data_IF_423790941093
#
_entry.id   IF_423790941093
#
_cell.length_a   1.000
_cell.length_b   1.000
_cell.length_c   1.000
_cell.angle_alpha   90.00
_cell.angle_beta   90.00
_cell.angle_gamma   90.00
#
_symmetry.space_group_name_H-M   'P 1'
#
loop_
_entity.id
_entity.type
_entity.pdbx_description
1 polymer ?
#
# COMPACT_ATOMS: atom_id res chain seq x y z
N UNK A 1 -14.86 -5.00 -2.93
CA UNK A 1 -16.34 -4.76 -3.58
C UNK A 1 -16.83 -4.57 -1.57
N UNK A 2 -17.94 -3.49 -1.88
CA UNK A 2 -18.73 -3.69 -0.48
C UNK A 2 -20.07 -3.57 -0.93
N UNK A 3 -20.80 -4.45 -0.03
CA UNK A 3 -22.34 -4.56 -0.31
C UNK A 3 -23.02 -3.97 0.58
N UNK A 4 -22.56 -2.59 1.24
CA UNK A 4 -23.34 -1.17 2.08
C UNK A 4 -23.56 -0.46 1.16
N UNK A 5 -24.76 0.29 1.08
CA UNK A 5 -25.30 1.37 0.81
C UNK A 5 -24.50 2.30 1.15
N UNK A 6 -23.53 3.48 0.36
CA UNK A 6 -23.17 4.56 0.03
C UNK A 6 -23.58 5.63 1.18
N UNK A 7 -22.47 5.91 2.27
CA UNK A 7 -23.01 7.74 2.99
C UNK A 7 -23.70 8.55 2.24
N UNK A 8 -25.13 8.50 2.77
CA UNK A 8 -26.03 9.76 2.35
C UNK A 8 -25.54 11.04 1.82
N UNK A 9 -24.08 12.02 2.27
CA UNK A 9 -23.68 12.86 1.96
C UNK A 9 -22.99 12.53 0.73
N UNK A 10 -22.15 11.77 0.64
CA UNK A 10 -21.45 11.01 -0.64
C UNK A 10 -22.04 11.25 -1.72
N UNK A 11 -23.57 10.30 -1.67
CA UNK A 11 -24.23 10.02 -2.74
C UNK A 11 -25.09 11.27 -3.26
N UNK A 12 -25.49 12.27 -2.10
CA UNK A 12 -25.79 14.11 -3.07
C UNK A 12 -24.30 14.54 -3.43
N UNK A 13 -23.57 14.42 -3.21
CA UNK A 13 -22.43 15.24 -3.69
C UNK A 13 -22.18 14.76 -5.38
N UNK A 14 -22.51 13.31 -5.40
CA UNK A 14 -22.84 12.67 -6.40
C UNK A 14 -23.38 13.47 -7.23
N UNK A 15 -24.85 13.58 -7.01
CA UNK A 15 -25.60 13.85 -7.64
C UNK A 15 -26.09 15.48 -8.00
N UNK A 16 -25.50 16.11 -7.43
CA UNK A 16 -24.95 17.75 -7.45
C UNK A 16 -23.76 17.67 -8.20
N UNK A 17 -22.79 17.08 -8.54
CA UNK A 17 -22.12 16.91 -9.34
C UNK A 17 -22.20 16.71 -11.06
N UNK A 18 -23.27 15.74 -10.76
CA UNK A 18 -23.61 15.44 -12.22
C UNK A 18 -24.87 16.05 -12.79
N UNK A 19 -25.86 16.64 -12.24
CA UNK A 19 -26.51 17.65 -12.46
C UNK A 19 -26.26 18.78 -12.88
N UNK A 20 -24.52 19.43 -12.70
CA UNK A 20 -24.59 20.49 -13.09
C UNK A 20 -23.50 20.63 -14.57
N UNK A 21 -23.49 19.05 -14.87
CA UNK A 21 -23.91 18.96 -16.53
C UNK A 21 -22.42 19.28 -17.13
N UNK A 22 -21.39 19.59 -17.10
CA UNK A 22 -20.20 20.05 -17.48
C UNK A 22 -19.48 19.31 -17.01
N UNK A 23 -18.83 18.31 -17.80
CA UNK A 23 -17.50 17.38 -17.64
C UNK A 23 -16.46 18.02 -18.44
N UNK A 24 -15.39 18.68 -17.92
CA UNK A 24 -14.01 18.83 -18.22
C UNK A 24 -13.04 18.11 -18.11
N UNK A 25 -11.87 19.08 -17.89
CA UNK A 25 -10.63 18.88 -17.06
C UNK A 25 -11.28 18.86 -15.41
N UNK A 26 -10.45 18.01 -14.87
CA UNK A 26 -10.76 17.81 -13.05
C UNK A 26 -9.15 18.24 -13.05
N UNK A 27 -9.05 19.48 -11.88
CA UNK A 27 -7.75 19.42 -11.08
C UNK A 27 -8.42 18.71 -9.41
N UNK A 28 -6.92 19.09 -8.98
CA UNK A 28 -7.41 18.29 -7.38
C UNK A 28 -7.02 19.57 -6.95
N UNK A 29 -7.76 20.03 -6.34
CA UNK A 29 -8.19 21.08 -5.29
C UNK A 29 -7.88 21.06 -4.26
N UNK A 30 -7.21 21.91 -3.61
CA UNK A 30 -6.89 21.98 -1.85
C UNK A 30 -7.96 21.48 -0.72
N UNK A 31 -8.65 21.34 -1.26
CA UNK A 31 -10.08 21.26 -0.53
C UNK A 31 -10.00 19.28 -0.34
N UNK A 32 -9.26 18.59 -1.24
CA UNK A 32 -9.10 17.20 -1.05
C UNK A 32 -8.25 16.80 -0.12
N UNK A 33 -6.88 17.88 -0.41
CA UNK A 33 -5.57 17.46 0.85
C UNK A 33 -5.86 17.46 1.97
N UNK A 34 -6.74 19.12 2.45
CA UNK A 34 -7.18 19.61 3.79
C UNK A 34 -8.25 18.02 3.79
N UNK A 35 -9.33 17.13 3.37
CA UNK A 35 -9.80 17.06 3.94
C UNK A 35 -9.08 15.05 4.10
N UNK A 36 -7.82 15.36 3.30
CA UNK A 36 -7.20 13.71 3.79
C UNK A 36 -6.63 14.08 5.18
N UNK A 37 -5.62 15.25 5.23
CA UNK A 37 -4.91 15.89 6.37
C UNK A 37 -5.94 15.70 7.67
N UNK A 38 -6.55 16.32 7.36
CA UNK A 38 -8.24 16.66 8.33
C UNK A 38 -8.17 14.71 8.75
N UNK A 39 -8.58 13.87 7.90
CA UNK A 39 -8.40 12.65 8.26
C UNK A 39 -7.75 11.79 9.31
N UNK A 40 -6.48 12.29 8.65
CA UNK A 40 -5.46 11.70 9.50
C UNK A 40 -4.96 12.36 10.61
N UNK A 41 -5.12 13.38 10.93
CA UNK A 41 -4.75 14.30 12.19
C UNK A 41 -5.95 13.89 13.32
N UNK A 42 -7.53 13.49 12.82
CA UNK A 42 -8.30 13.72 13.84
C UNK A 42 -8.44 11.74 14.26
N UNK A 43 -8.15 11.17 13.67
CA UNK A 43 -8.37 9.76 13.25
C UNK A 43 -7.38 8.84 14.29
N UNK A 44 -5.86 9.56 13.99
CA UNK A 44 -4.11 9.00 14.02
C UNK A 44 -3.08 9.85 15.15
N UNK A 45 -3.89 11.05 15.06
CA UNK A 45 -3.09 12.04 15.74
C UNK A 45 -2.13 12.32 15.00
N UNK A 46 -2.10 12.46 13.03
CA UNK A 46 -0.84 12.07 12.54
C UNK A 46 -0.65 13.19 11.56
N UNK A 47 -0.06 14.29 11.77
CA UNK A 47 -0.10 14.96 11.01
C UNK A 47 0.85 15.22 9.40
N UNK A 48 0.21 15.45 8.76
CA UNK A 48 1.13 14.67 7.25
C UNK A 48 1.16 16.33 6.39
N UNK A 49 2.21 16.73 5.67
CA UNK A 49 2.18 17.54 5.12
C UNK A 49 2.03 17.81 4.06
N UNK A 50 1.06 18.90 3.09
CA UNK A 50 0.76 18.92 2.05
C UNK A 50 1.45 18.62 1.23
N UNK A 51 2.60 18.75 0.87
CA UNK A 51 3.70 17.98 0.01
C UNK A 51 4.22 16.85 -0.17
N UNK A 52 3.84 16.14 1.09
CA UNK A 52 4.17 14.47 1.10
C UNK A 52 2.89 13.66 -0.20
N UNK A 53 2.03 14.77 -0.19
CA UNK A 53 0.87 13.91 -0.94
C UNK A 53 0.33 14.10 -2.24
N UNK A 54 0.71 12.97 -2.96
CA UNK A 54 0.70 12.97 -4.37
C UNK A 54 -0.87 12.41 -5.00
N UNK A 55 -1.76 12.58 -5.22
CA UNK A 55 -3.02 12.13 -5.84
C UNK A 55 -2.47 10.71 -7.03
N UNK A 56 -3.08 9.90 -6.77
CA UNK A 56 -3.61 8.84 -7.53
C UNK A 56 -5.10 8.17 -7.58
N UNK A 57 -5.33 7.99 -8.70
CA UNK A 57 -7.01 7.34 -9.45
C UNK A 57 -7.17 5.73 -8.76
N UNK A 58 -6.14 5.29 -8.04
CA UNK A 58 -6.18 4.12 -7.31
C UNK A 58 -5.17 3.38 -6.20
N UNK A 59 -5.07 2.52 -5.59
CA UNK A 59 -3.81 1.91 -4.98
C UNK A 59 -3.14 1.31 -6.22
N UNK A 60 -3.73 0.59 -7.01
CA UNK A 60 -2.79 -0.27 -7.99
C UNK A 60 -1.83 -0.14 -8.86
N UNK A 61 -2.65 1.76 -9.32
CA UNK A 61 -1.73 2.83 -10.33
C UNK A 61 -0.70 3.07 -9.23
N UNK A 62 -0.96 3.24 -8.43
CA UNK A 62 0.01 4.23 -7.35
C UNK A 62 0.98 2.80 -7.35
N UNK A 63 1.32 1.68 -6.62
CA UNK A 63 1.67 0.47 -6.67
C UNK A 63 2.65 0.25 -7.67
N UNK A 64 2.02 0.35 -8.66
CA UNK A 64 2.81 0.03 -10.25
C UNK A 64 3.62 1.55 -10.59
N UNK A 65 3.39 2.54 -10.41
CA UNK A 65 3.90 3.49 -10.63
C UNK A 65 5.58 3.64 -9.24
N UNK A 66 5.24 3.31 -8.25
CA UNK A 66 6.71 2.96 -7.48
C UNK A 66 7.08 2.04 -7.96
N UNK A 67 6.69 0.93 -8.00
CA UNK A 67 7.53 -0.22 -8.94
C UNK A 67 8.15 0.05 -10.02
N UNK A 68 7.75 0.69 -10.57
CA UNK A 68 8.66 1.05 -11.68
C UNK A 68 9.59 2.24 -11.75
N UNK A 69 9.21 2.87 -10.90
CA UNK A 69 9.78 4.65 -10.50
C UNK A 69 11.05 4.20 -9.12
N UNK A 70 11.05 3.20 -8.61
CA UNK A 70 11.75 3.01 -7.42
C UNK A 70 12.19 1.93 -7.67
N UNK A 71 12.27 1.46 -8.52
CA UNK A 71 13.42 0.11 -9.14
C UNK A 71 13.85 -0.09 -10.02
N UNK A 72 14.84 -0.83 -10.48
CA UNK A 72 15.13 -1.22 -11.95
C UNK A 72 14.82 -2.29 -12.71
N UNK A 73 14.79 -2.73 -13.66
CA UNK A 73 13.98 -3.54 -14.61
C UNK A 73 14.83 -5.04 -13.76
N UNK A 74 14.22 -6.41 -13.84
CA UNK A 74 14.87 -7.41 -13.17
C UNK A 74 15.11 -7.61 -11.85
N UNK A 75 15.27 -6.36 -11.12
CA UNK A 75 15.02 -6.89 -9.54
C UNK A 75 14.09 -6.63 -9.20
N UNK A 76 14.51 -7.14 -7.54
CA UNK A 76 13.33 -8.29 -6.92
C UNK A 76 12.16 -7.33 -6.11
N UNK A 77 11.41 -7.56 -6.13
CA UNK A 77 10.44 -7.18 -5.00
C UNK A 77 9.94 -7.97 -3.94
N UNK A 78 10.35 -8.00 -2.78
CA UNK A 78 9.07 -8.42 -1.72
C UNK A 78 8.07 -8.81 -1.33
N UNK A 79 7.12 -9.64 -1.38
CA UNK A 79 5.87 -9.77 -0.48
C UNK A 79 5.98 -10.60 0.35
N UNK A 80 4.73 -10.66 1.27
CA UNK A 80 4.92 -11.65 1.95
C UNK A 80 3.18 -12.64 1.87
N UNK A 81 3.72 -13.37 1.68
CA UNK A 81 2.86 -14.42 0.94
C UNK A 81 1.70 -15.63 2.24
N UNK A 82 0.30 -15.95 2.11
CA UNK A 82 -0.66 -15.16 0.88
C UNK A 82 -0.81 -13.66 1.43
N UNK A 83 -0.97 -13.24 0.07
CA UNK A 83 -1.08 -11.41 0.18
C UNK A 83 -1.85 -11.65 -1.30
N UNK A 84 -2.97 -10.12 -1.51
CA UNK A 84 -3.45 -9.82 -2.19
C UNK A 84 -2.32 -9.98 -3.64
N UNK A 85 -3.37 -10.61 -4.28
CA UNK A 85 -2.85 -10.76 -5.71
C UNK A 85 -2.72 -9.80 -7.33
N UNK A 86 -3.02 -8.78 -6.48
CA UNK A 86 -2.91 -7.37 -7.52
C UNK A 86 -1.42 -7.26 -7.52
N UNK A 87 -0.59 -7.39 -6.50
CA UNK A 87 0.89 -7.12 -6.15
C UNK A 87 1.63 -7.81 -7.16
N UNK A 88 1.16 -8.92 -7.20
CA UNK A 88 1.91 -9.67 -8.46
C UNK A 88 1.85 -9.20 -9.84
N UNK A 89 0.89 -8.79 -9.72
CA UNK A 89 0.95 -8.14 -11.67
C UNK A 89 1.50 -6.69 -11.41
N UNK A 90 1.04 -6.24 -10.43
CA UNK A 90 2.13 -4.73 -10.08
C UNK A 90 3.25 -4.36 -10.27
N UNK A 91 3.93 -5.74 -9.68
CA UNK A 91 5.50 -6.24 -9.99
C UNK A 91 5.74 -6.99 -11.42
N UNK A 92 5.05 -8.05 -12.13
CA UNK A 92 5.97 -8.69 -13.08
C UNK A 92 5.27 -7.88 -14.45
N UNK A 93 4.27 -7.05 -14.14
CA UNK A 93 3.71 -6.35 -14.99
C UNK A 93 4.71 -4.88 -15.70
N UNK A 94 5.70 -4.86 -14.02
CA UNK A 94 6.55 -3.74 -15.07
C UNK A 94 7.67 -4.65 -14.89
N UNK A 95 7.89 -5.35 -15.32
CA UNK A 95 9.26 -6.33 -15.31
C UNK A 95 10.05 -6.70 -14.55
N UNK A 96 9.67 -6.78 -13.18
CA UNK A 96 10.37 -6.89 -12.01
C UNK A 96 10.04 -8.45 -11.67
N UNK A 97 11.05 -8.54 -10.65
CA UNK A 97 10.80 -10.42 -10.36
C UNK A 97 9.84 -10.51 -8.81
N UNK A 98 9.31 -11.17 -8.43
CA UNK A 98 8.30 -11.38 -7.50
C UNK A 98 9.24 -12.28 -6.64
N UNK A 99 9.51 -11.92 -5.26
CA UNK A 99 10.54 -12.86 -4.17
C UNK A 99 9.22 -13.01 -2.69
N UNK A 100 8.48 -14.16 -2.85
CA UNK A 100 8.03 -14.24 -2.18
C UNK A 100 8.65 -14.90 -0.30
N UNK A 101 7.96 -14.16 0.56
CA UNK A 101 8.25 -14.88 2.17
C UNK A 101 7.16 -14.78 2.37
N UNK A 102 6.85 -16.35 2.63
CA UNK A 102 5.58 -17.30 2.83
C UNK A 102 5.73 -16.83 4.33
N UNK A 103 4.66 -16.71 4.83
CA UNK A 103 3.96 -16.35 6.43
C UNK A 103 4.34 -18.17 6.79
N UNK A 104 4.40 -17.85 8.41
CA UNK A 104 4.01 -19.10 8.75
C UNK A 104 2.64 -18.96 9.52
N UNK A 105 1.88 -20.06 9.68
CA UNK A 105 0.54 -20.34 9.76
C UNK A 105 0.59 -21.56 11.11
N UNK A 106 0.62 -21.22 12.39
CA UNK A 106 0.72 -22.19 13.29
C UNK A 106 -0.63 -21.92 14.44
N UNK A 107 -1.10 -23.07 14.50
CA UNK A 107 -2.36 -22.63 15.96
C UNK A 107 -3.52 -21.61 15.87
N UNK A 108 -3.81 -21.20 14.00
CA UNK A 108 -5.30 -20.84 13.49
C UNK A 108 -4.32 -19.23 13.31
N UNK A 109 -2.75 -18.86 13.87
CA UNK A 109 -2.35 -17.25 13.14
C UNK A 109 -1.49 -17.44 12.45
N UNK A 110 -1.35 -16.41 11.35
CA UNK A 110 0.11 -15.94 10.80
C UNK A 110 0.51 -15.37 11.29
N UNK A 111 1.73 -15.40 11.33
CA UNK A 111 3.45 -14.54 11.50
C UNK A 111 4.25 -14.44 10.61
N UNK A 112 4.81 -13.48 10.51
CA UNK A 112 6.17 -13.70 9.61
C UNK A 112 7.37 -14.63 9.98
N UNK A 113 8.16 -15.06 9.29
CA UNK A 113 8.91 -15.34 9.12
C UNK A 113 10.66 -14.96 9.16
N UNK A 114 10.88 -14.32 10.00
CA UNK A 114 11.74 -13.27 9.64
C UNK A 114 13.18 -13.99 9.32
N UNK A 115 13.05 -15.17 9.33
CA UNK A 115 14.60 -15.86 9.11
C UNK A 115 14.67 -15.60 7.32
N UNK A 116 13.13 -16.29 7.05
CA UNK A 116 13.02 -16.75 5.38
C UNK A 116 12.88 -14.57 5.13
N UNK A 117 12.48 -13.54 6.08
CA UNK A 117 12.48 -12.41 5.43
C UNK A 117 13.86 -12.14 4.95
N UNK A 118 14.70 -12.10 5.94
CA UNK A 118 16.02 -10.99 6.17
C UNK A 118 16.78 -12.01 5.08
N UNK A 119 16.66 -13.18 4.64
CA UNK A 119 17.75 -13.57 3.47
C UNK A 119 16.52 -13.24 2.00
N UNK A 120 15.51 -13.02 2.06
CA UNK A 120 15.09 -12.47 0.78
C UNK A 120 15.45 -10.85 0.87
N UNK A 121 15.36 -10.33 1.96
CA UNK A 121 15.96 -8.77 1.74
C UNK A 121 17.59 -8.29 1.77
N UNK A 122 18.24 -9.49 2.03
CA UNK A 122 19.70 -9.50 1.98
C UNK A 122 20.15 -9.95 0.64
N UNK A 123 18.92 -10.41 -0.43
CA UNK A 123 19.53 -10.85 -1.86
C UNK A 123 19.76 -9.37 -2.05
N UNK A 124 21.19 -9.21 -2.79
CA UNK A 124 21.60 -8.10 -3.89
C UNK A 124 20.84 -6.93 -4.73
N UNK A 125 19.77 -8.00 -5.16
CA UNK A 125 18.90 -7.66 -6.53
C UNK A 125 17.46 -7.24 -5.91
N UNK A 126 17.32 -7.11 -4.59
CA UNK A 126 16.05 -7.04 -3.69
C UNK A 126 16.42 -5.23 -3.47
N UNK A 127 15.44 -4.47 -3.99
CA UNK A 127 15.13 -3.44 -3.77
C UNK A 127 14.03 -2.24 -3.53
N UNK A 128 12.74 -3.56 -3.10
CA UNK A 128 11.53 -2.83 -3.04
C UNK A 128 10.71 -4.04 -2.06
N UNK A 129 10.22 -3.67 -0.95
CA UNK A 129 9.28 -4.76 -0.51
C UNK A 129 7.84 -3.88 -0.31
N UNK A 130 6.89 -5.13 -0.90
CA UNK A 130 5.06 -4.27 -0.37
C UNK A 130 4.99 -5.14 -0.02
N UNK A 131 4.51 -4.29 1.47
CA UNK A 131 3.92 -5.00 2.91
C UNK A 131 2.71 -4.40 2.66
N UNK A 132 1.57 -4.67 3.38
CA UNK A 132 0.12 -5.17 3.36
C UNK A 132 0.08 -5.20 4.85
N UNK A 133 -1.19 -3.99 5.57
CA UNK A 133 -1.03 -3.66 7.07
C UNK A 133 -2.28 -2.63 6.99
N UNK A 134 -3.41 -3.49 7.28
CA UNK A 134 -3.96 -4.39 7.57
C UNK A 134 -3.71 -5.55 6.20
N UNK A 135 -3.53 -6.76 6.39
CA UNK A 135 -2.78 -7.49 5.70
C UNK A 135 -4.05 -8.60 5.27
N UNK A 136 -4.19 -8.35 3.77
CA UNK A 136 -5.03 -8.94 3.05
C UNK A 136 -4.54 -10.14 2.05
N UNK A 137 -5.12 -11.56 2.20
CA UNK A 137 -6.06 -11.65 2.64
C UNK A 137 -6.55 -12.29 4.34
N UNK A 138 -5.58 -12.55 4.81
CA UNK A 138 -4.96 -13.20 6.00
C UNK A 138 -5.83 -12.70 7.30
N UNK A 139 -6.09 -11.23 7.04
CA UNK A 139 -6.79 -10.31 7.65
C UNK A 139 -5.73 -9.83 9.04
N UNK A 140 -4.68 -10.14 9.04
CA UNK A 140 -3.54 -9.66 10.15
C UNK A 140 -3.75 -8.39 10.08
N UNK A 141 -3.21 -7.69 10.89
CA UNK A 141 -2.70 -6.45 11.70
C UNK A 141 -1.47 -6.66 12.28
N UNK A 142 -0.63 -6.01 12.41
CA UNK A 142 0.56 -6.37 12.65
C UNK A 142 1.17 -5.67 13.66
N UNK A 143 1.56 -5.79 14.94
CA UNK A 143 1.57 -4.95 16.36
C UNK A 143 2.98 -4.20 15.75
N UNK A 144 2.95 -3.32 16.48
CA UNK A 144 4.21 -2.49 16.87
C UNK A 144 5.58 -3.05 16.71
N UNK A 145 6.07 -4.11 17.61
CA UNK A 145 7.29 -5.15 17.66
C UNK A 145 7.51 -5.16 16.43
N UNK A 146 6.16 -5.89 15.59
CA UNK A 146 6.36 -7.04 14.44
C UNK A 146 6.93 -5.72 13.07
N UNK A 147 6.29 -4.25 12.97
CA UNK A 147 6.36 -3.46 12.34
C UNK A 147 7.90 -2.81 12.62
N UNK A 148 8.03 -2.69 13.94
CA UNK A 148 9.58 -2.28 13.96
C UNK A 148 10.60 -3.29 13.42
N UNK A 149 10.58 -4.38 13.35
CA UNK A 149 11.95 -5.54 13.28
C UNK A 149 11.55 -5.64 11.42
N UNK A 150 10.34 -5.48 10.83
CA UNK A 150 10.31 -5.48 9.74
C UNK A 150 11.33 -4.14 8.84
N UNK A 151 11.17 -2.99 9.83
CA UNK A 151 11.29 -1.60 9.26
C UNK A 151 13.10 -1.71 9.60
N UNK A 152 13.41 -2.32 10.64
CA UNK A 152 15.06 -2.25 11.09
C UNK A 152 15.42 -3.88 9.87
N UNK A 153 15.37 -4.47 9.32
CA UNK A 153 15.60 -5.49 8.50
C UNK A 153 15.91 -4.45 7.14
N UNK A 154 14.26 -4.19 6.70
CA UNK A 154 14.47 -3.35 5.34
C UNK A 154 15.48 -2.02 5.65
N UNK A 155 15.91 -1.42 6.45
CA UNK A 155 16.88 -0.16 6.77
C UNK A 155 17.95 -1.01 6.66
N UNK A 156 18.20 -2.11 7.01
CA UNK A 156 19.58 -3.09 7.40
C UNK A 156 20.27 -3.17 6.14
N UNK A 157 19.22 -3.77 5.08
CA UNK A 157 19.69 -3.90 3.73
C UNK A 157 19.26 -3.14 2.58
N UNK A 158 18.99 -1.74 2.77
CA UNK A 158 18.53 -0.86 1.87
C UNK A 158 17.82 -1.24 0.91
N UNK A 159 16.42 -1.93 1.42
CA UNK A 159 14.82 -2.00 0.78
C UNK A 159 14.26 -1.27 1.03
N UNK A 160 13.86 -0.51 -0.01
CA UNK A 160 12.14 0.47 0.30
C UNK A 160 10.75 -0.43 0.73
N UNK A 161 10.39 0.02 1.85
CA UNK A 161 9.31 -0.26 1.79
C UNK A 161 8.09 0.45 1.26
N UNK A 162 7.09 0.05 0.69
CA UNK A 162 5.95 0.58 -0.01
C UNK A 162 4.70 -0.21 0.89
N UNK A 163 4.23 0.52 1.72
CA UNK A 163 2.98 -0.10 2.58
C UNK A 163 1.54 0.45 2.21
N UNK A 164 0.74 -0.73 2.11
CA UNK A 164 -0.28 -0.81 1.42
C UNK A 164 -1.54 -0.44 2.86
N UNK A 165 -1.50 0.25 3.31
CA UNK A 165 -2.86 0.62 4.26
C UNK A 165 -4.15 0.90 4.00
N UNK A 166 -4.79 0.38 2.70
CA UNK A 166 -5.91 0.30 2.01
C UNK A 166 -7.05 0.58 3.01
N UNK A 167 -6.95 -0.90 4.19
CA UNK A 167 -7.50 -1.48 4.74
C UNK A 167 -8.05 -0.64 6.36
#
# INVERSE_FOLDING_TARGET
DMDFETAPAVQEAIRERAAHGVFGYTLIEDDWYEAYQNWWKIRHNFEIPRDWLIFCTGVVPAISSIVRKMTTAAEKVVVLTPVYNIFFNSIYNNGRNILESPLKYENGAYSIDFEDLEEKLADPQTSLMIFCNPHNPVGKIWDKETLEKVGDLCVKHHVLVLSDEIH
#
